data_IF_226805245164
#
_entry.id   IF_226805245164
#
_cell.length_a   1.000
_cell.length_b   1.000
_cell.length_c   1.000
_cell.angle_alpha   90.00
_cell.angle_beta   90.00
_cell.angle_gamma   90.00
#
_symmetry.space_group_name_H-M   'P 1'
#
loop_
_entity.id
_entity.type
_entity.pdbx_description
1 polymer ?
#
# COMPACT_ATOMS: atom_id res chain seq x y z
N UNK A 1 -19.60 -10.71 4.51
CA UNK A 1 -18.73 -9.70 3.56
C UNK A 1 -17.39 -9.98 2.92
N UNK A 2 -18.10 -11.71 2.01
CA UNK A 2 -16.68 -12.23 1.46
C UNK A 2 -16.43 -11.20 0.18
N UNK A 3 -16.86 -10.38 -0.42
CA UNK A 3 -16.69 -9.95 -1.64
C UNK A 3 -15.93 -8.58 -2.06
N UNK A 4 -15.62 -7.81 -1.33
CA UNK A 4 -14.70 -6.86 -1.33
C UNK A 4 -13.70 -6.11 0.01
N UNK A 5 -14.41 -6.43 1.29
CA UNK A 5 -13.96 -5.99 2.53
C UNK A 5 -12.29 -5.72 2.61
N UNK A 6 -11.33 -6.86 2.09
CA UNK A 6 -10.15 -6.86 1.83
C UNK A 6 -9.77 -5.76 1.08
N UNK A 7 -10.04 -5.91 -0.28
CA UNK A 7 -9.87 -5.19 -1.43
C UNK A 7 -9.66 -3.64 -0.51
N UNK A 8 -10.71 -3.31 -0.66
CA UNK A 8 -11.03 -1.98 0.29
C UNK A 8 -10.30 -1.71 1.21
N UNK A 9 -9.98 -2.32 2.52
CA UNK A 9 -9.16 -2.34 3.37
C UNK A 9 -7.78 -1.80 2.86
N UNK A 10 -7.25 -2.34 2.27
CA UNK A 10 -6.05 -2.65 1.32
C UNK A 10 -5.77 -1.10 0.27
N UNK A 11 -6.92 -1.12 -0.51
CA UNK A 11 -6.74 0.55 -1.61
C UNK A 11 -6.69 1.55 -0.37
N UNK A 12 -7.74 1.77 1.16
CA UNK A 12 -7.51 2.60 2.29
C UNK A 12 -6.47 2.71 2.27
N UNK A 13 -5.30 2.15 2.66
CA UNK A 13 -3.91 2.09 2.76
C UNK A 13 -3.12 2.84 1.73
N UNK A 14 -3.13 2.87 0.01
CA UNK A 14 -2.66 2.77 -0.75
C UNK A 14 -3.59 4.47 -1.17
N UNK A 15 -5.02 4.73 -0.55
CA UNK A 15 -5.42 6.02 -0.77
C UNK A 15 -4.37 6.97 0.25
N UNK A 16 -4.62 6.15 1.52
CA UNK A 16 -3.49 7.27 2.52
C UNK A 16 -2.73 7.66 2.25
N UNK A 17 -1.57 6.72 1.43
CA UNK A 17 -0.11 6.74 1.31
C UNK A 17 -0.16 7.86 -0.01
N UNK A 18 -1.10 7.72 -1.11
CA UNK A 18 -1.23 8.94 -2.45
C UNK A 18 -1.21 9.85 -2.20
N UNK A 19 -2.30 10.34 -1.39
CA UNK A 19 -2.55 11.87 -0.79
C UNK A 19 -1.72 12.45 0.13
N UNK A 20 -0.28 11.54 0.11
CA UNK A 20 0.82 12.38 0.77
C UNK A 20 2.16 12.26 0.25
N UNK A 21 2.08 11.84 -0.88
CA UNK A 21 3.06 12.03 -1.55
C UNK A 21 3.34 13.94 -2.17
N UNK A 22 4.37 13.64 -2.98
CA UNK A 22 4.52 15.36 -3.39
C UNK A 22 4.35 15.06 -4.59
N UNK A 23 3.84 16.35 -5.54
CA UNK A 23 3.96 16.11 -6.79
C UNK A 23 5.56 15.56 -7.41
N UNK A 24 6.25 15.94 -6.84
CA UNK A 24 7.79 15.18 -7.57
C UNK A 24 7.82 13.48 -7.08
N UNK A 25 7.49 13.09 -6.27
CA UNK A 25 7.38 11.72 -6.26
C UNK A 25 6.24 11.26 -7.42
N UNK A 26 5.07 11.89 -7.41
CA UNK A 26 4.26 11.14 -8.56
C UNK A 26 4.54 11.75 -9.77
N UNK A 27 5.19 12.33 -10.08
CA UNK A 27 5.90 12.84 -11.29
C UNK A 27 6.93 11.71 -11.78
N UNK A 28 7.76 11.31 -10.54
CA UNK A 28 8.58 10.43 -11.39
C UNK A 28 8.35 9.13 -11.43
N UNK A 29 7.35 8.49 -10.19
CA UNK A 29 6.34 7.27 -10.14
C UNK A 29 5.99 7.00 -11.25
N UNK A 30 5.38 8.05 -12.25
CA UNK A 30 4.55 8.16 -13.55
C UNK A 30 5.57 8.37 -14.45
N UNK A 31 7.05 9.20 -14.64
CA UNK A 31 7.58 9.38 -15.31
C UNK A 31 8.33 8.05 -15.72
N UNK A 32 8.74 7.15 -14.07
CA UNK A 32 9.71 6.06 -14.94
C UNK A 32 8.71 4.86 -14.86
N UNK A 33 7.29 4.74 -15.10
CA UNK A 33 6.54 3.82 -15.28
C UNK A 33 6.48 2.64 -13.86
N UNK A 34 6.40 3.06 -12.87
CA UNK A 34 7.32 2.13 -11.75
C UNK A 34 6.13 1.48 -11.37
N UNK A 35 4.54 1.59 -12.38
CA UNK A 35 3.41 0.68 -12.05
C UNK A 35 3.09 1.19 -13.69
N UNK A 36 2.83 0.14 -14.69
CA UNK A 36 2.21 0.37 -16.13
C UNK A 36 0.56 0.71 -15.74
N UNK A 37 0.20 1.56 -16.57
CA UNK A 37 -1.70 1.60 -16.39
C UNK A 37 -2.05 -0.14 -16.29
N UNK A 38 -1.67 -0.72 -16.91
CA UNK A 38 -2.23 -2.33 -16.53
C UNK A 38 -2.29 -2.82 -15.24
N UNK A 39 -1.01 -2.20 -14.41
CA UNK A 39 -0.35 -2.90 -13.18
C UNK A 39 -1.55 -1.81 -12.15
N UNK A 40 -1.47 -0.63 -12.37
CA UNK A 40 -2.35 0.43 -11.91
C UNK A 40 -3.99 -0.22 -11.82
N UNK A 41 -4.35 -0.61 -12.73
CA UNK A 41 -6.00 -1.24 -12.87
C UNK A 41 -6.14 -2.44 -12.19
N UNK A 42 -5.13 -3.48 -12.33
CA UNK A 42 -5.12 -4.58 -11.57
C UNK A 42 -5.39 -4.31 -10.34
N UNK A 43 -3.97 -3.38 -9.48
CA UNK A 43 -4.43 -2.86 -7.89
C UNK A 43 -5.13 -2.41 -7.29
N UNK A 44 -6.30 -1.59 -8.31
CA UNK A 44 -7.64 -0.98 -8.13
C UNK A 44 -8.81 -1.78 -8.23
N UNK A 45 -8.67 -3.27 -8.74
CA UNK A 45 -9.82 -4.05 -8.96
C UNK A 45 -9.91 -5.22 -8.09
N UNK A 46 -8.58 -5.72 -7.72
CA UNK A 46 -7.67 -6.62 -6.59
C UNK A 46 -7.21 -6.23 -5.42
N UNK A 47 -6.92 -4.82 -5.15
CA UNK A 47 -6.18 -4.47 -4.08
C UNK A 47 -5.18 -5.14 -3.40
N UNK A 48 -4.38 -5.43 -4.79
CA UNK A 48 -3.11 -6.36 -4.53
C UNK A 48 -2.23 -5.55 -5.50
N UNK A 49 -1.09 -5.66 -4.44
CA UNK A 49 0.16 -5.67 -5.09
C UNK A 49 1.51 -6.40 -5.53
N UNK A 50 1.21 -7.53 -6.42
CA UNK A 50 1.86 -8.24 -6.88
C UNK A 50 3.50 -7.95 -6.60
N UNK A 51 4.78 -9.26 -6.26
CA UNK A 51 5.96 -8.53 -6.41
C UNK A 51 6.76 -8.71 -7.97
N UNK A 52 6.01 -9.03 -8.93
CA UNK A 52 5.98 -9.16 -10.37
C UNK A 52 5.70 -7.40 -11.10
N UNK A 53 4.89 -6.34 -10.39
CA UNK A 53 4.68 -5.32 -10.48
C UNK A 53 5.94 -3.97 -10.03
N UNK A 54 6.36 -4.61 -8.68
CA UNK A 54 7.38 -4.01 -8.24
C UNK A 54 8.80 -4.39 -8.52
N UNK A 55 9.00 -5.17 -10.00
CA UNK A 55 10.49 -4.64 -10.47
C UNK A 55 11.02 -3.01 -10.77
N UNK A 56 10.75 -2.20 -9.64
CA UNK A 56 11.36 -1.19 -9.51
C UNK A 56 12.88 -1.07 -9.33
N UNK A 57 13.39 -2.38 -9.08
CA UNK A 57 15.17 -2.54 -9.20
C UNK A 57 15.01 -2.20 -11.03
N UNK A 58 14.88 -2.80 -11.89
CA UNK A 58 14.61 -3.00 -13.37
C UNK A 58 14.85 -1.48 -13.96
N UNK A 59 13.30 -0.95 -13.81
CA UNK A 59 12.58 -0.23 -14.30
C UNK A 59 13.28 1.02 -13.70
N UNK A 60 13.73 1.37 -12.31
CA UNK A 60 14.42 2.50 -11.94
C UNK A 60 15.47 2.59 -12.78
N UNK A 61 16.30 1.82 -13.45
CA UNK A 61 17.84 2.02 -13.27
C UNK A 61 18.16 3.11 -15.20
N UNK A 62 17.88 4.10 -14.53
CA UNK A 62 18.14 5.24 -15.77
C UNK A 62 19.10 6.30 -14.95
N UNK A 63 19.37 6.52 -13.74
CA UNK A 63 20.22 7.47 -13.07
C UNK A 63 19.56 8.31 -12.47
N UNK A 64 17.98 8.75 -12.75
CA UNK A 64 17.21 9.24 -11.32
C UNK A 64 16.65 8.54 -10.72
N UNK A 65 17.14 8.18 -9.10
CA UNK A 65 16.48 7.51 -8.66
C UNK A 65 15.82 7.98 -7.33
N UNK A 66 15.20 7.73 -6.96
CA UNK A 66 13.84 8.23 -5.47
C UNK A 66 13.97 6.77 -4.63
N UNK A 67 15.20 6.38 -3.92
CA UNK A 67 15.08 5.26 -3.01
C UNK A 67 14.15 5.65 -2.03
N UNK A 68 13.65 6.68 -1.17
CA UNK A 68 12.53 6.74 -0.46
C UNK A 68 11.58 6.70 -1.22
N UNK A 69 11.15 6.78 -1.84
CA UNK A 69 9.74 6.64 -2.62
C UNK A 69 9.58 4.81 -2.79
N UNK A 70 10.62 4.08 -3.37
CA UNK A 70 10.61 2.65 -3.41
C UNK A 70 10.39 1.97 -2.09
N UNK A 71 11.36 2.63 -1.08
CA UNK A 71 11.08 2.16 0.32
C UNK A 71 9.58 2.01 0.88
N UNK A 72 9.22 3.35 0.52
CA UNK A 72 7.37 3.57 0.64
C UNK A 72 7.03 2.79 0.19
N UNK A 73 6.85 2.46 -1.35
CA UNK A 73 5.96 1.43 -1.72
C UNK A 73 6.20 0.27 -1.63
N UNK A 74 7.27 -0.52 -1.27
CA UNK A 74 7.94 -1.59 -0.51
C UNK A 74 6.98 -2.20 0.32
N UNK A 75 7.28 -0.85 1.08
CA UNK A 75 6.52 -1.11 2.64
C UNK A 75 4.73 -0.71 2.91
N UNK A 76 4.47 -0.28 1.50
CA UNK A 76 2.73 -0.13 1.31
C UNK A 76 2.39 -1.63 1.12
N UNK A 77 3.39 -2.25 0.22
CA UNK A 77 2.98 -3.14 -0.33
C UNK A 77 2.62 -4.55 0.24
N UNK A 78 3.47 -4.32 1.27
CA UNK A 78 3.53 -5.21 2.82
C UNK A 78 2.30 -5.18 3.58
N UNK A 79 2.26 -4.02 3.92
CA UNK A 79 1.06 -3.18 4.90
C UNK A 79 0.10 -3.56 4.23
N UNK A 80 -0.56 -3.40 2.76
CA UNK A 80 -1.83 -3.74 1.76
C UNK A 80 -1.98 -5.30 2.18
N UNK A 81 -1.29 -6.06 1.85
CA UNK A 81 -1.03 -7.63 1.61
C UNK A 81 -1.31 -8.11 3.41
N UNK A 82 -0.67 -7.61 4.56
CA UNK A 82 -1.21 -7.97 5.59
C UNK A 82 -2.32 -7.71 5.97
N UNK A 83 -2.86 -6.62 5.98
CA UNK A 83 -4.65 -5.93 6.43
C UNK A 83 -5.86 -6.75 4.89
N UNK A 84 -5.30 -6.95 4.15
CA UNK A 84 -5.86 -8.30 3.04
C UNK A 84 -6.08 -9.60 3.66
N UNK A 85 -4.90 -9.98 4.47
CA UNK A 85 -4.62 -11.06 5.14
C UNK A 85 -5.99 -11.05 6.24
N UNK A 86 -5.64 -10.34 7.46
CA UNK A 86 -6.95 -9.80 8.09
C UNK A 86 -8.12 -10.04 8.04
N UNK A 87 -8.34 -8.87 7.13
CA UNK A 87 -9.70 -8.82 6.76
C UNK A 87 -10.39 -10.37 6.22
N UNK A 88 -10.11 -11.09 5.51
CA UNK A 88 -10.34 -12.52 4.62
C UNK A 88 -10.21 -13.11 5.70
N UNK A 89 -9.48 -13.44 7.29
CA UNK A 89 -9.74 -13.95 8.43
C UNK A 89 -10.73 -13.54 9.04
N UNK A 90 -11.60 -12.86 8.38
CA UNK A 90 -12.84 -11.81 9.64
C UNK A 90 -13.16 -12.90 10.21
N UNK A 91 -13.11 -12.73 11.77
CA UNK A 91 -13.34 -13.91 12.97
C UNK A 91 -15.01 -14.32 12.96
N UNK A 92 -15.12 -15.39 13.07
CA UNK A 92 -16.69 -15.84 12.79
C UNK A 92 -17.34 -16.04 14.32
N UNK A 93 -16.20 -15.94 15.07
CA UNK A 93 -16.51 -15.80 17.03
C UNK A 93 -16.20 -14.62 17.06
N UNK A 94 -17.42 -13.99 17.94
CA UNK A 94 -17.18 -12.24 18.54
C UNK A 94 -16.11 -12.73 19.31
N UNK A 95 -16.16 -13.12 20.25
CA UNK A 95 -14.62 -12.90 21.46
C UNK A 95 -13.71 -12.85 20.54
N UNK A 96 -13.27 -13.19 19.58
CA UNK A 96 -12.76 -12.87 18.58
C UNK A 96 -12.10 -11.46 18.07
N UNK A 97 -13.35 -10.92 17.90
CA UNK A 97 -13.34 -9.52 17.06
C UNK A 97 -12.36 -8.66 17.87
N UNK A 98 -12.09 -8.37 18.91
CA UNK A 98 -10.89 -6.99 19.68
C UNK A 98 -9.97 -7.47 19.57
N UNK A 99 -9.33 -8.65 18.82
CA UNK A 99 -8.09 -8.81 18.81
C UNK A 99 -7.61 -9.11 17.39
N UNK A 100 -8.55 -9.17 16.30
CA UNK A 100 -8.95 -8.63 15.64
C UNK A 100 -8.37 -7.63 14.86
N UNK A 101 -9.48 -6.80 15.40
CA UNK A 101 -9.27 -5.29 14.90
C UNK A 101 -8.14 -4.33 15.91
N UNK A 102 -7.57 -4.69 17.16
CA UNK A 102 -6.54 -4.25 17.60
C UNK A 102 -5.52 -4.74 16.26
N UNK A 103 -5.28 -5.74 15.59
CA UNK A 103 -4.80 -6.17 14.91
C UNK A 103 -4.54 -5.30 13.41
N UNK A 104 -5.83 -4.87 13.21
CA UNK A 104 -6.20 -4.16 11.92
C UNK A 104 -5.73 -2.66 12.19
N UNK A 105 -6.00 -2.18 13.28
CA UNK A 105 -5.92 -0.97 13.76
C UNK A 105 -3.96 -0.50 14.12
N UNK A 106 -3.15 -1.60 14.31
CA UNK A 106 -1.45 -1.78 14.26
C UNK A 106 -1.61 -1.73 12.80
N UNK A 107 -1.93 -1.84 11.78
CA UNK A 107 -1.47 -1.91 10.62
C UNK A 107 -1.90 -0.41 10.00
N UNK A 108 -2.70 0.14 10.34
CA UNK A 108 -3.29 1.15 10.20
C UNK A 108 -1.66 2.53 10.75
N UNK A 109 -1.39 2.29 11.77
CA UNK A 109 -0.22 3.06 12.77
C UNK A 109 1.00 2.82 12.21
N UNK A 110 0.90 1.33 11.57
CA UNK A 110 2.65 1.42 10.91
C UNK A 110 2.60 2.56 10.18
N UNK A 111 1.25 2.57 9.07
CA UNK A 111 1.03 3.60 7.78
C UNK A 111 1.50 4.47 8.37
N UNK A 112 0.34 4.97 9.44
CA UNK A 112 0.57 6.57 9.83
C UNK A 112 1.35 7.50 10.48
N UNK A 113 2.18 5.97 10.98
CA UNK A 113 4.09 6.59 11.60
C UNK A 113 4.97 6.40 10.50
N UNK A 114 4.88 5.75 9.64
CA UNK A 114 6.09 5.74 9.08
C UNK A 114 6.13 6.37 7.32
N UNK A 115 4.81 6.31 6.98
CA UNK A 115 4.52 7.06 5.34
C UNK A 115 4.28 8.41 6.11
N UNK A 116 2.77 8.73 6.93
CA UNK A 116 1.86 10.01 6.79
C UNK A 116 3.15 10.95 7.77
N UNK A 117 3.58 10.91 8.84
CA UNK A 117 4.36 11.87 9.37
C UNK A 117 5.17 11.71 9.17
N UNK A 118 5.88 10.87 8.26
CA UNK A 118 7.32 11.69 7.93
C UNK A 118 7.11 12.13 6.56
N UNK A 119 6.15 12.22 5.57
CA UNK A 119 5.45 13.38 4.73
C UNK A 119 5.07 14.80 4.85
N UNK A 120 4.34 14.71 5.84
CA UNK A 120 3.78 16.19 6.26
C UNK A 120 5.10 17.27 7.26
N UNK A 121 6.02 16.52 7.60
CA UNK A 121 6.63 17.39 8.66
C UNK A 121 7.38 17.36 7.98
N UNK A 122 8.21 16.98 6.52
CA UNK A 122 9.05 17.55 5.00
C UNK A 122 8.43 18.88 4.60
#
# INVERSE_FOLDING_TARGET
MTSFGAEFASLDLLRMTLQVLSNDDLNFALQQDLLSGEEILEISSTGRIDLSLLNMVTKAFKGLSKPNLLLDLNFLRIRMNEISKLYKNFPMDINLFEEWKSRVTQVYDKIKKTLIKTKIVN
#
